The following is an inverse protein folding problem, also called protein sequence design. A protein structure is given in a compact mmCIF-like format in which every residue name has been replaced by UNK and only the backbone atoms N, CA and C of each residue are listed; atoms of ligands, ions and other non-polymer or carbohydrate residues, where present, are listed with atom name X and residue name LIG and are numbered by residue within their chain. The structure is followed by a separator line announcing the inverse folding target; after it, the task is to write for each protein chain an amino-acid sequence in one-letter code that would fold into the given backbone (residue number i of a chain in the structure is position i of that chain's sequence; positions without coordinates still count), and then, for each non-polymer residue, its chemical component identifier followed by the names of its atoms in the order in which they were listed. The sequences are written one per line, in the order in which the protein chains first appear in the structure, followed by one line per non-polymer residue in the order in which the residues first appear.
data_IF_777752567656
#
_entry.id   IF_777752567656
#
_cell.length_a   1.000
_cell.length_b   1.000
_cell.length_c   1.000
_cell.angle_alpha   90.00
_cell.angle_beta   90.00
_cell.angle_gamma   90.00
#
_symmetry.space_group_name_H-M   'P 1'
#
loop_
_entity.id
_entity.type
_entity.pdbx_description
1 polymer ?
#
# COMPACT_ATOMS: atom_id res chain seq x y z
N UNK A 1 -11.69 42.40 56.71
CA UNK A 1 -11.61 41.16 55.72
C UNK A 1 -12.07 42.26 54.29
N UNK A 2 -10.48 41.88 53.18
CA UNK A 2 -10.76 41.96 52.01
C UNK A 2 -9.27 41.48 51.09
N UNK A 3 -9.34 40.42 50.76
CA UNK A 3 -8.00 39.57 50.11
C UNK A 3 -7.34 40.65 48.84
N UNK A 4 -6.10 40.24 49.05
CA UNK A 4 -5.04 40.55 48.04
C UNK A 4 -5.16 40.51 46.75
N UNK A 5 -4.14 40.84 45.78
CA UNK A 5 -4.28 39.82 44.44
C UNK A 5 -3.43 40.94 44.13
N UNK A 6 -1.79 39.89 43.74
CA UNK A 6 -0.50 40.46 43.15
C UNK A 6 -0.67 40.28 41.79
N UNK A 7 -0.50 40.80 40.26
CA UNK A 7 -0.37 40.05 39.03
C UNK A 7 1.20 39.68 38.76
N UNK A 8 0.97 38.48 38.55
CA UNK A 8 2.12 37.44 38.59
C UNK A 8 2.25 37.49 36.98
N UNK A 9 3.39 38.38 36.83
CA UNK A 9 3.93 38.16 35.31
C UNK A 9 4.76 36.89 34.97
N UNK A 10 3.94 35.90 34.66
CA UNK A 10 4.44 34.75 34.88
C UNK A 10 5.32 34.98 33.18
N UNK A 11 6.75 33.78 33.76
CA UNK A 11 7.79 33.36 33.27
C UNK A 11 7.65 32.61 32.01
N UNK A 12 7.97 33.12 31.04
CA UNK A 12 8.21 32.28 29.74
C UNK A 12 9.24 31.63 29.71
N UNK A 13 9.05 29.92 29.96
CA UNK A 13 10.54 28.80 29.48
C UNK A 13 9.20 27.99 29.30
N UNK A 14 9.68 27.28 27.51
CA UNK A 14 9.32 26.18 27.17
C UNK A 14 9.74 26.32 25.78
N UNK A 15 10.88 26.26 25.52
CA UNK A 15 11.58 24.78 25.37
C UNK A 15 10.58 23.64 24.30
N UNK A 16 11.60 22.88 23.45
CA UNK A 16 10.80 21.87 23.04
C UNK A 16 10.18 22.80 21.23
N UNK A 17 10.84 23.00 20.47
CA UNK A 17 9.96 23.17 19.34
C UNK A 17 10.24 21.29 19.26
N UNK A 18 9.25 20.68 18.78
CA UNK A 18 9.25 19.02 18.26
C UNK A 18 9.79 19.05 16.85
N UNK A 19 10.79 18.53 16.78
CA UNK A 19 11.58 17.85 16.06
C UNK A 19 10.60 16.66 15.80
N UNK A 20 9.43 16.34 15.46
CA UNK A 20 8.43 15.62 14.61
C UNK A 20 9.10 15.48 13.10
N UNK A 21 10.37 15.06 12.30
CA UNK A 21 10.92 14.93 11.51
C UNK A 21 11.73 13.72 11.70
N UNK A 22 10.72 12.34 12.13
CA UNK A 22 10.88 11.38 11.77
C UNK A 22 10.14 11.38 10.17
N UNK A 23 11.13 10.87 9.67
CA UNK A 23 11.43 10.36 8.02
C UNK A 23 9.67 10.02 7.69
N UNK A 24 9.03 10.69 6.82
CA UNK A 24 8.27 9.78 6.44
C UNK A 24 9.00 8.80 5.29
N UNK A 25 9.16 7.58 6.12
CA UNK A 25 10.36 6.94 5.06
C UNK A 25 9.35 5.80 4.67
N UNK A 26 8.95 6.11 3.41
CA UNK A 26 8.66 5.17 2.32
C UNK A 26 7.77 4.32 2.52
N UNK A 27 6.31 4.64 2.79
CA UNK A 27 4.74 3.92 2.63
C UNK A 27 4.23 4.14 1.57
N UNK A 28 4.63 2.88 0.70
CA UNK A 28 4.14 3.02 -1.56
C UNK A 28 2.90 2.75 -0.68
N UNK A 29 2.28 3.70 -1.07
CA UNK A 29 0.34 3.51 -0.39
C UNK A 29 -0.62 4.00 -1.73
N UNK A 30 0.63 3.81 -3.08
CA UNK A 30 -0.16 4.06 -4.29
C UNK A 30 0.02 3.19 -5.00
N UNK A 31 -1.24 2.35 -6.23
CA UNK A 31 -0.96 2.04 -7.68
C UNK A 31 -1.67 2.59 -8.13
N UNK A 32 -1.26 2.35 -9.95
CA UNK A 32 -2.03 2.98 -10.70
C UNK A 32 -3.08 2.28 -11.19
N UNK A 33 -4.15 2.26 -11.63
CA UNK A 33 -4.91 2.06 -12.56
C UNK A 33 -4.15 1.30 -14.39
N UNK A 34 -4.22 0.25 -14.88
CA UNK A 34 -3.88 0.09 -15.68
C UNK A 34 -3.38 -1.91 -15.95
N UNK A 35 -2.58 -1.74 -17.30
CA UNK A 35 -2.15 -3.10 -17.47
C UNK A 35 -0.86 -3.55 -17.00
N UNK A 36 -0.73 -4.26 -16.34
CA UNK A 36 0.69 -4.72 -15.70
C UNK A 36 1.14 -5.92 -16.42
N UNK A 37 2.57 -6.11 -16.61
CA UNK A 37 3.13 -7.39 -17.32
C UNK A 37 4.03 -8.00 -16.43
N UNK A 38 3.99 -9.25 -16.63
CA UNK A 38 5.25 -10.09 -15.75
C UNK A 38 6.53 -9.54 -16.20
N UNK A 39 7.59 -8.93 -15.50
CA UNK A 39 8.94 -8.79 -15.63
C UNK A 39 9.90 -10.29 -15.21
N UNK A 40 9.53 -10.33 -14.30
CA UNK A 40 9.77 -11.90 -13.57
C UNK A 40 9.18 -12.71 -13.28
N UNK A 41 9.20 -13.61 -13.19
CA UNK A 41 8.15 -14.92 -13.04
C UNK A 41 9.18 -16.30 -12.56
N UNK A 42 8.65 -17.25 -11.41
CA UNK A 42 9.16 -18.59 -11.67
C UNK A 42 8.16 -19.63 -12.66
N UNK A 43 7.54 -19.21 -13.12
CA UNK A 43 6.43 -20.07 -14.01
C UNK A 43 5.99 -18.96 -15.11
N UNK A 44 6.00 -19.79 -16.36
CA UNK A 44 5.67 -19.55 -17.51
C UNK A 44 4.32 -18.89 -18.09
N UNK A 45 3.30 -19.36 -16.96
CA UNK A 45 1.98 -19.02 -17.17
C UNK A 45 1.42 -18.28 -16.47
N UNK A 46 2.34 -17.24 -16.03
CA UNK A 46 1.93 -15.85 -15.38
C UNK A 46 1.78 -15.06 -16.56
N UNK A 47 0.06 -14.58 -16.20
CA UNK A 47 -0.77 -13.83 -17.27
C UNK A 47 0.11 -12.20 -16.98
N UNK A 48 -0.06 -11.46 -17.85
CA UNK A 48 -0.73 -9.91 -17.82
C UNK A 48 -2.03 -10.27 -17.32
N UNK A 49 -1.89 -8.43 -16.12
CA UNK A 49 -3.57 -8.14 -14.95
C UNK A 49 -3.66 -6.77 -15.25
N UNK A 50 -4.96 -6.78 -15.51
CA UNK A 50 -5.38 -5.15 -15.75
C UNK A 50 -6.08 -5.15 -14.09
N UNK A 51 -5.52 -4.45 -13.48
CA UNK A 51 -5.50 -3.85 -12.57
C UNK A 51 -6.58 -2.65 -12.11
N UNK A 52 -7.03 -2.29 -11.11
CA UNK A 52 -8.26 -1.27 -10.71
C UNK A 52 -8.04 -1.64 -9.52
N UNK A 53 -7.52 0.45 -9.10
CA UNK A 53 -7.38 0.34 -7.36
C UNK A 53 -8.74 1.41 -7.22
N UNK A 54 -9.21 0.75 -5.78
CA UNK A 54 -9.73 1.53 -5.18
C UNK A 54 -9.12 2.22 -3.95
N UNK A 55 -10.05 3.37 -3.36
CA UNK A 55 -9.41 4.17 -2.28
C UNK A 55 -10.29 4.76 -1.58
N UNK A 56 -9.71 4.96 -0.12
CA UNK A 56 -10.67 5.80 0.38
C UNK A 56 -9.94 6.83 1.54
N UNK A 57 -10.06 7.56 1.24
CA UNK A 57 -9.25 8.92 2.02
C UNK A 57 -7.94 9.26 1.82
N UNK A 58 -7.67 8.84 0.83
CA UNK A 58 -6.37 9.05 -0.40
C UNK A 58 -5.67 7.88 -0.08
N UNK A 59 -5.88 6.77 0.49
CA UNK A 59 -4.80 5.39 0.64
C UNK A 59 -6.16 4.45 -0.03
N UNK A 60 -5.29 3.82 -0.61
CA UNK A 60 -5.09 2.33 -1.36
C UNK A 60 -5.91 1.26 -0.53
N UNK A 61 -7.42 0.84 -0.33
CA UNK A 61 -8.03 -0.03 0.15
C UNK A 61 -7.73 -1.30 -0.45
N UNK A 62 -8.48 -1.51 -1.75
CA UNK A 62 -8.17 -2.37 -1.92
C UNK A 62 -7.98 -2.28 -3.84
N UNK A 63 -7.68 -3.75 -4.55
CA UNK A 63 -7.55 -3.62 -6.31
C UNK A 63 -8.33 -4.77 -6.62
N UNK A 64 -9.50 -4.30 -7.44
CA UNK A 64 -9.82 -5.51 -9.06
C UNK A 64 -8.66 -5.91 -10.03
N UNK A 65 -8.24 -7.44 -10.27
CA UNK A 65 -7.18 -7.94 -10.90
C UNK A 65 -8.17 -8.65 -11.93
N UNK A 66 -8.12 -8.31 -13.20
CA UNK A 66 -8.46 -9.35 -13.98
C UNK A 66 -7.23 -9.92 -14.91
N UNK A 67 -7.13 -11.41 -14.62
CA UNK A 67 -6.00 -11.45 -15.64
C UNK A 67 -6.01 -12.21 -16.96
N UNK A 68 -5.38 -11.69 -17.90
CA UNK A 68 -5.48 -11.01 -19.42
C UNK A 68 -4.72 -12.08 -20.15
N UNK A 69 -5.44 -13.24 -21.02
CA UNK A 69 -4.51 -13.97 -22.08
C UNK A 69 -5.55 -15.57 -21.81
N UNK A 70 -5.08 -16.91 -21.65
CA UNK A 70 -5.08 -18.04 -21.60
C UNK A 70 -4.57 -18.40 -20.24
N UNK A 71 -5.11 -17.73 -19.26
CA UNK A 71 -4.80 -18.22 -17.96
C UNK A 71 -6.01 -18.86 -17.09
N UNK A 72 -5.86 -19.57 -15.88
CA UNK A 72 -6.80 -20.47 -15.52
C UNK A 72 -7.63 -19.73 -15.00
N UNK A 73 -7.24 -18.92 -14.33
CA UNK A 73 -8.95 -17.82 -13.80
C UNK A 73 -8.59 -16.52 -14.35
N UNK A 74 -10.10 -16.19 -15.32
CA UNK A 74 -10.29 -15.06 -15.64
C UNK A 74 -11.18 -14.35 -14.46
N UNK A 75 -10.63 -13.11 -14.37
CA UNK A 75 -11.16 -12.10 -13.14
C UNK A 75 -12.41 -11.59 -13.59
N UNK A 76 -12.86 -10.38 -13.07
CA UNK A 76 -12.27 -9.53 -11.91
C UNK A 76 -11.89 -10.23 -10.71
N UNK A 77 -11.16 -10.33 -9.70
CA UNK A 77 -11.70 -10.39 -8.06
C UNK A 77 -10.71 -9.28 -7.29
N UNK A 78 -11.24 -9.50 -6.28
CA UNK A 78 -11.35 -8.14 -5.54
C UNK A 78 -10.31 -8.66 -4.21
N UNK A 79 -9.30 -7.88 -3.79
CA UNK A 79 -8.62 -8.17 -2.87
C UNK A 79 -8.27 -7.02 -1.94
N UNK A 80 -8.61 -7.35 -0.57
CA UNK A 80 -8.64 -6.06 0.00
C UNK A 80 -7.03 -5.69 0.78
N UNK A 81 -6.77 -3.97 0.40
CA UNK A 81 -5.69 -4.22 1.50
C UNK A 81 -5.48 -3.69 2.89
N UNK A 82 -4.32 -3.99 2.90
CA UNK A 82 -3.91 -3.84 4.22
C UNK A 82 -2.09 -2.71 4.44
N UNK A 83 -2.19 -2.32 5.22
CA UNK A 83 -0.79 -1.55 5.55
C UNK A 83 -0.04 -2.37 6.84
N UNK A 84 0.98 -2.70 6.62
CA UNK A 84 1.88 -3.02 7.83
C UNK A 84 2.62 -2.06 7.74
N UNK A 85 3.55 -2.26 9.38
CA UNK A 85 4.88 -1.06 9.30
C UNK A 85 5.79 -0.77 8.31
N UNK A 86 6.11 -2.14 7.61
CA UNK A 86 6.65 -1.88 6.55
C UNK A 86 6.47 -2.11 5.21
N UNK A 87 5.29 -2.18 4.83
CA UNK A 87 4.75 -3.22 3.34
C UNK A 87 3.69 -2.46 3.20
N UNK A 88 2.62 -2.55 2.24
CA UNK A 88 1.41 -2.31 1.61
C UNK A 88 0.95 -3.30 0.84
N UNK A 89 0.03 -4.04 0.97
CA UNK A 89 -0.50 -5.68 0.85
C UNK A 89 -1.70 -5.67 0.65
N UNK A 90 -1.77 -6.24 -0.69
CA UNK A 90 -3.52 -6.76 -1.10
C UNK A 90 -3.60 -8.07 -0.94
N UNK A 91 -4.56 -8.86 -0.36
CA UNK A 91 -4.77 -10.04 -0.54
C UNK A 91 -5.90 -10.84 -0.14
N UNK A 92 -6.30 -12.12 -0.60
CA UNK A 92 -7.55 -13.02 -0.40
C UNK A 92 -6.60 -13.85 -0.35
N UNK A 93 -7.41 -15.28 0.32
CA UNK A 93 -7.33 -16.54 0.59
C UNK A 93 -5.96 -16.99 -0.67
N UNK A 94 -5.07 -17.72 -0.22
CA UNK A 94 -4.29 -17.84 -1.63
C UNK A 94 -3.29 -17.02 -2.30
N UNK A 95 -3.45 -15.53 -1.82
CA UNK A 95 -3.23 -14.79 -3.31
C UNK A 95 -2.96 -13.70 -2.38
N UNK A 96 -1.25 -13.20 -2.92
CA UNK A 96 -0.66 -11.91 -2.64
C UNK A 96 -0.09 -10.80 -3.46
N UNK A 97 -0.57 -9.82 -2.84
CA UNK A 97 0.18 -8.88 -3.84
C UNK A 97 1.12 -7.80 -2.86
N UNK A 98 1.81 -7.50 -2.91
CA UNK A 98 2.82 -6.89 -2.58
C UNK A 98 3.68 -5.41 -2.98
N UNK A 99 2.41 -4.20 -2.99
CA UNK A 99 2.86 -3.24 -3.36
C UNK A 99 4.35 -2.30 -3.57
N UNK A 100 5.04 -2.27 -3.84
CA UNK A 100 6.84 -1.31 -4.21
C UNK A 100 6.72 -0.40 -4.36
N UNK A 101 5.58 0.40 -5.06
CA UNK A 101 5.54 1.39 -5.87
C UNK A 101 4.21 1.65 -6.13
N UNK A 102 3.99 3.03 -7.17
CA UNK A 102 2.98 3.02 -8.07
C UNK A 102 2.96 2.32 -9.27
N UNK A 103 3.62 1.90 -9.67
CA UNK A 103 3.83 0.75 -10.73
C UNK A 103 4.34 -0.23 -10.96
N UNK A 104 4.85 -0.91 -9.65
CA UNK A 104 5.35 -2.20 -9.24
C UNK A 104 4.24 -3.08 -8.41
N UNK A 105 4.63 -4.60 -8.24
CA UNK A 105 3.89 -4.96 -7.27
C UNK A 105 4.84 -6.60 -7.47
N UNK A 106 4.48 -7.24 -6.64
CA UNK A 106 5.47 -9.10 -6.46
C UNK A 106 3.94 -9.44 -5.66
N UNK A 107 3.14 -10.34 -7.01
CA UNK A 107 2.68 -10.99 -7.04
C UNK A 107 2.95 -12.83 -6.46
N UNK A 108 1.76 -12.84 -5.55
CA UNK A 108 2.44 -14.57 -4.98
C UNK A 108 1.02 -15.23 -4.76
N UNK A 109 0.87 -16.55 -5.46
CA UNK A 109 0.45 -17.66 -5.39
C UNK A 109 0.85 -18.68 -4.34
N UNK A 110 0.04 -18.35 -3.33
CA UNK A 110 0.87 -19.03 -2.33
C UNK A 110 0.06 -20.65 -2.25
N UNK A 111 -0.55 -21.18 -2.73
CA UNK A 111 -1.10 -22.32 -3.28
C UNK A 111 -0.38 -23.12 -3.59
N UNK A 112 0.23 -22.32 -4.98
CA UNK A 112 1.47 -23.48 -5.91
C UNK A 112 2.87 -22.94 -6.23
N UNK A 113 3.32 -21.93 -5.05
CA UNK A 113 4.22 -21.44 -4.86
C UNK A 113 4.95 -20.53 -5.75
N UNK A 114 3.54 -20.27 -7.13
CA UNK A 114 4.31 -19.27 -8.23
C UNK A 114 4.19 -17.69 -7.79
N UNK A 115 5.44 -17.28 -8.01
CA UNK A 115 5.60 -15.52 -8.08
C UNK A 115 5.86 -15.01 -9.38
N UNK A 116 5.74 -14.03 -9.45
CA UNK A 116 6.45 -12.62 -10.64
C UNK A 116 6.26 -10.97 -10.00
N UNK A 117 7.11 -10.63 -10.35
CA UNK A 117 7.23 -9.26 -10.37
C UNK A 117 6.18 -8.75 -11.83
N UNK A 118 5.53 -7.44 -11.41
CA UNK A 118 5.09 -6.89 -12.66
C UNK A 118 5.10 -5.47 -12.27
N UNK A 119 5.20 -4.94 -13.49
CA UNK A 119 5.40 -3.31 -13.88
C UNK A 119 4.36 -2.79 -14.79
N UNK A 120 4.06 -1.99 -14.42
CA UNK A 120 2.64 -1.06 -15.66
C UNK A 120 3.41 -0.84 -16.77
N UNK A 121 2.55 -1.39 -17.91
CA UNK A 121 2.96 -1.12 -19.16
C UNK A 121 2.70 0.42 -20.04
#
# INVERSE_FOLDING_TARGET
MKLVSVPACLLLLGAAANLAAAADLNSPNDLKNGLYVPLTANNSSVCPQEVRTFRQNGRLTAIKVAYVGDCYYSGPFEYYCAETPNELRCSSPGMLFVIRDSTHYLWINETYDIFAEFELE
#
